data_IF_440245952364
#
_entry.id   IF_440245952364
#
_cell.length_a   1.000
_cell.length_b   1.000
_cell.length_c   1.000
_cell.angle_alpha   90.00
_cell.angle_beta   90.00
_cell.angle_gamma   90.00
#
_symmetry.space_group_name_H-M   'P 1'
#
loop_
_entity.id
_entity.type
_entity.pdbx_description
1 polymer ?
#
# COMPACT_ATOMS: atom_id res chain seq x y z
N UNK A 1 3.69 20.66 -6.93
CA UNK A 1 4.72 20.25 -5.87
C UNK A 1 5.87 19.45 -5.98
N UNK A 2 5.94 19.80 -4.65
CA UNK A 2 7.90 19.44 -4.71
C UNK A 2 7.72 17.82 -4.33
N UNK A 3 8.87 17.50 -5.02
CA UNK A 3 9.04 15.83 -5.60
C UNK A 3 9.00 14.95 -4.41
N UNK A 4 9.01 15.42 -2.94
CA UNK A 4 8.71 14.77 -2.25
C UNK A 4 7.35 14.70 -1.66
N UNK A 5 6.60 15.73 -1.65
CA UNK A 5 5.29 15.79 -1.08
C UNK A 5 4.41 15.36 -2.43
N UNK A 6 4.81 15.28 -3.31
CA UNK A 6 4.39 14.10 -4.49
C UNK A 6 4.31 12.22 -3.98
N UNK A 7 5.47 12.20 -3.71
CA UNK A 7 5.62 10.82 -3.16
C UNK A 7 5.05 10.75 -1.87
N UNK A 8 5.11 11.70 -1.00
CA UNK A 8 4.39 11.33 0.22
C UNK A 8 2.90 11.41 0.23
N UNK A 9 2.20 12.37 -0.68
CA UNK A 9 0.87 12.18 -1.43
C UNK A 9 0.60 10.71 -1.55
N UNK A 10 0.78 10.37 -3.12
CA UNK A 10 1.01 8.85 -3.58
C UNK A 10 0.87 7.97 -2.29
N UNK A 11 1.85 7.94 -1.45
CA UNK A 11 2.03 6.85 -0.43
C UNK A 11 1.12 6.66 0.25
N UNK A 12 0.63 8.25 0.91
CA UNK A 12 -0.92 8.63 1.69
C UNK A 12 -2.06 8.17 0.88
N UNK A 13 -2.55 8.04 -0.42
CA UNK A 13 -3.60 7.57 -0.88
C UNK A 13 -3.72 6.20 -1.10
N UNK A 14 -2.06 5.79 -1.32
CA UNK A 14 -2.48 4.35 -1.68
C UNK A 14 -2.25 3.42 -0.14
N UNK A 15 -1.22 3.97 0.96
CA UNK A 15 -1.79 3.38 1.78
C UNK A 15 -3.14 2.80 2.30
N UNK A 16 -4.07 4.13 2.21
CA UNK A 16 -5.52 4.92 2.85
C UNK A 16 -6.47 3.71 2.45
N UNK A 17 -6.37 3.44 1.07
CA UNK A 17 -6.75 2.51 -0.37
C UNK A 17 -6.84 1.50 0.42
N UNK A 18 -5.51 0.79 0.52
CA UNK A 18 -5.55 -0.13 1.08
C UNK A 18 -6.28 -0.73 2.13
N UNK A 19 -5.94 0.13 3.49
CA UNK A 19 -6.86 0.19 4.37
C UNK A 19 -8.30 -0.09 4.85
N UNK A 20 -8.55 0.85 3.75
CA UNK A 20 -10.01 0.87 3.45
C UNK A 20 -10.86 -0.26 2.64
N UNK A 21 -9.86 -0.79 1.82
CA UNK A 21 -10.26 -2.29 1.07
C UNK A 21 -9.94 -3.09 2.35
N UNK A 22 -9.67 -3.55 2.83
CA UNK A 22 -9.31 -4.09 3.81
C UNK A 22 -10.80 -4.13 5.13
N UNK A 23 -11.09 -2.96 5.39
CA UNK A 23 -12.19 -2.31 5.60
C UNK A 23 -13.55 -3.12 5.17
N UNK A 24 -13.09 -2.93 3.89
CA UNK A 24 -14.45 -3.02 3.07
C UNK A 24 -14.86 -4.89 3.06
N UNK A 25 -13.54 -5.09 2.93
CA UNK A 25 -13.77 -6.56 2.89
C UNK A 25 -13.85 -7.22 4.34
N UNK A 26 -13.26 -6.48 5.10
CA UNK A 26 -13.99 -7.14 6.84
C UNK A 26 -15.29 -6.93 7.00
N UNK A 27 -16.55 -6.29 6.11
CA UNK A 27 -17.80 -5.82 6.38
C UNK A 27 -18.41 -7.01 5.28
N UNK A 28 -18.04 -7.49 4.47
CA UNK A 28 -18.10 -8.96 3.51
C UNK A 28 -18.08 -10.33 4.15
N UNK A 29 -16.49 -10.31 4.68
CA UNK A 29 -15.62 -11.56 5.04
C UNK A 29 -15.66 -11.84 6.53
N UNK A 30 -14.57 -11.85 6.42
CA UNK A 30 -13.70 -12.24 7.76
C UNK A 30 -13.18 -10.95 8.70
N UNK A 31 -13.89 -10.28 9.56
CA UNK A 31 -13.29 -9.29 10.11
C UNK A 31 -11.73 -10.00 10.97
N UNK A 32 -11.67 -10.69 11.53
CA UNK A 32 -10.66 -11.17 12.21
C UNK A 32 -9.36 -11.53 10.80
N UNK A 33 -9.50 -11.90 10.04
CA UNK A 33 -8.48 -11.75 8.70
C UNK A 33 -7.98 -10.20 8.19
N UNK A 34 -9.34 -9.79 8.19
CA UNK A 34 -9.42 -7.93 7.96
C UNK A 34 -8.00 -7.59 9.00
N UNK A 35 -8.66 -7.67 10.35
CA UNK A 35 -7.72 -7.22 11.60
C UNK A 35 -6.50 -7.67 11.25
N UNK A 36 -6.02 -9.20 11.03
CA UNK A 36 -3.90 -9.61 11.01
C UNK A 36 -3.67 -8.40 9.93
N UNK A 37 -4.63 -8.59 8.57
CA UNK A 37 -4.32 -7.79 7.33
C UNK A 37 -3.94 -6.31 7.68
N UNK A 38 -4.46 -5.89 8.36
CA UNK A 38 -4.13 -4.16 8.78
C UNK A 38 -2.89 -4.01 9.59
N UNK A 39 -2.49 -4.93 10.70
CA UNK A 39 -1.36 -5.09 11.51
C UNK A 39 0.12 -4.80 10.77
N UNK A 40 0.30 -5.05 9.65
CA UNK A 40 1.67 -4.56 9.03
C UNK A 40 1.65 -3.17 8.43
N UNK A 41 0.28 -2.23 7.87
CA UNK A 41 0.34 -0.97 7.45
C UNK A 41 -0.02 -0.34 8.94
N UNK A 42 -0.34 -0.81 10.11
CA UNK A 42 -0.92 0.08 11.15
C UNK A 42 0.59 0.03 11.50
N UNK A 43 2.07 -0.84 11.74
CA UNK A 43 3.08 -0.97 12.47
C UNK A 43 3.63 0.02 11.39
N UNK A 44 3.68 -0.03 10.07
CA UNK A 44 4.47 1.39 9.35
C UNK A 44 3.49 2.92 9.02
N UNK A 45 2.62 2.99 9.95
CA UNK A 45 1.59 4.05 9.31
C UNK A 45 2.83 5.50 9.56
N UNK A 46 4.00 5.43 10.58
CA UNK A 46 5.06 6.90 10.68
C UNK A 46 5.43 7.17 9.29
N UNK A 47 5.43 6.43 8.41
CA UNK A 47 5.80 6.56 7.05
C UNK A 47 4.92 7.16 6.11
N UNK A 48 3.99 6.70 5.83
CA UNK A 48 2.55 7.80 5.07
C UNK A 48 2.30 9.01 5.29
N UNK A 49 1.69 7.88 6.69
CA UNK A 49 1.34 9.51 7.41
C UNK A 49 1.90 10.67 7.98
N UNK A 50 3.15 10.23 8.69
CA UNK A 50 4.08 11.51 9.27
C UNK A 50 5.74 11.87 8.24
N UNK A 51 5.46 11.26 7.28
CA UNK A 51 6.47 11.35 6.21
C UNK A 51 8.18 10.86 6.90
N UNK A 52 7.88 9.94 7.40
CA UNK A 52 9.33 9.51 8.55
C UNK A 52 9.80 8.49 7.58
N UNK A 53 10.92 9.14 7.42
CA UNK A 53 12.08 8.19 6.01
C UNK A 53 12.03 6.76 6.35
N UNK A 54 12.68 5.95 8.17
CA UNK A 54 12.62 4.73 8.14
C UNK A 54 10.93 3.87 8.29
N UNK A 55 10.39 4.61 8.63
CA UNK A 55 8.83 4.27 8.05
C UNK A 55 8.39 4.12 7.02
N UNK A 56 8.84 5.00 5.96
CA UNK A 56 8.67 4.63 4.41
C UNK A 56 9.58 3.57 3.77
N UNK A 57 10.82 3.27 4.31
CA UNK A 57 11.29 1.94 3.83
C UNK A 57 10.54 0.60 4.54
N UNK A 58 10.23 0.84 5.55
CA UNK A 58 9.54 -0.49 6.06
C UNK A 58 8.12 -0.42 5.52
N UNK A 59 7.60 0.69 5.05
CA UNK A 59 6.07 0.54 4.01
C UNK A 59 6.30 -0.28 2.84
N UNK A 60 7.64 -0.03 2.24
CA UNK A 60 7.83 -0.61 1.03
C UNK A 60 7.91 -2.03 1.27
N UNK A 61 8.30 -2.26 2.75
CA UNK A 61 8.33 -4.03 2.80
C UNK A 61 6.77 -4.41 3.10
N UNK A 62 6.51 -3.66 3.99
CA UNK A 62 4.89 -4.00 4.56
C UNK A 62 4.21 -4.00 3.63
N UNK A 63 3.77 -3.59 2.70
CA UNK A 63 3.09 -3.24 1.32
C UNK A 63 2.85 -5.03 0.77
N UNK A 64 4.17 -6.02 0.11
CA UNK A 64 4.55 -6.43 -0.60
C UNK A 64 3.15 -7.97 -0.40
N UNK A 65 2.99 -7.87 0.78
CA UNK A 65 1.59 -9.08 0.39
C UNK A 65 0.39 -9.20 -0.01
N UNK A 66 0.32 -7.21 -0.11
CA UNK A 66 -0.83 -6.68 -0.72
C UNK A 66 -0.69 -7.32 -2.16
N UNK A 67 0.25 -6.67 -2.38
CA UNK A 67 1.00 -6.18 -3.28
C UNK A 67 0.47 -8.09 -4.52
N UNK A 68 1.07 -9.21 -4.11
CA UNK A 68 1.46 -10.32 -4.63
C UNK A 68 -0.41 -11.24 -4.51
N UNK A 69 -0.95 -10.63 -3.40
CA UNK A 69 -2.71 -11.14 -3.18
C UNK A 69 -3.26 -10.47 -4.18
N UNK A 70 -3.03 -8.87 -4.57
CA UNK A 70 -3.99 -8.62 -5.49
C UNK A 70 -3.15 -8.91 -6.87
N UNK A 71 -2.46 -9.59 -7.45
CA UNK A 71 -1.70 -10.11 -8.46
C UNK A 71 -2.54 -11.48 -9.04
N UNK A 72 -2.25 -12.24 -7.60
CA UNK A 72 -2.60 -13.36 -7.81
C UNK A 72 -4.40 -13.28 -7.94
N UNK A 73 -5.16 -12.78 -7.15
CA UNK A 73 -6.58 -12.76 -7.53
C UNK A 73 -6.90 -12.05 -8.67
N UNK A 74 -6.44 -10.58 -8.96
CA UNK A 74 -6.83 -9.75 -10.38
C UNK A 74 -6.47 -10.72 -11.18
N UNK A 75 -5.68 -11.53 -11.57
CA UNK A 75 -5.50 -12.38 -12.37
C UNK A 75 -6.40 -13.50 -12.72
N UNK A 76 -6.96 -14.30 -11.45
CA UNK A 76 -7.96 -15.12 -11.22
C UNK A 76 -9.08 -15.30 -12.03
N UNK A 77 -9.73 -13.08 -11.75
CA UNK A 77 -10.94 -12.45 -11.77
C UNK A 77 -10.82 -12.30 -12.87
N UNK A 78 -9.46 -12.45 -14.06
CA UNK A 78 -9.74 -12.29 -15.26
C UNK A 78 -9.39 -13.08 -16.42
N UNK A 79 -9.05 -14.84 -16.20
CA UNK A 79 -8.76 -15.48 -16.47
C UNK A 79 -9.36 -16.65 -16.16
N UNK A 80 -10.21 -17.10 -15.06
CA UNK A 80 -10.95 -17.73 -14.55
C UNK A 80 -12.38 -17.62 -15.04
N UNK A 81 -12.82 -18.04 -15.72
CA UNK A 81 -14.15 -18.52 -16.64
C UNK A 81 -15.11 -19.18 -14.89
N UNK A 82 -16.02 -17.88 -14.17
CA UNK A 82 -17.22 -18.14 -13.23
C UNK A 82 -16.87 -17.58 -12.13
N UNK A 83 -15.41 -16.63 -12.33
CA UNK A 83 -15.46 -16.03 -10.84
C UNK A 83 -15.90 -14.68 -10.85
N UNK A 84 -16.68 -14.38 -9.80
CA UNK A 84 -17.47 -12.69 -10.01
C UNK A 84 -15.99 -11.47 -9.83
N UNK A 85 -16.56 -10.71 -10.98
CA UNK A 85 -15.17 -9.40 -10.58
C UNK A 85 -15.14 -9.16 -9.36
N UNK A 86 -14.08 -8.66 -8.88
CA UNK A 86 -13.80 -7.79 -8.01
C UNK A 86 -13.07 -6.82 -7.94
N UNK A 87 -13.42 -5.53 -7.48
CA UNK A 87 -12.34 -4.07 -7.60
C UNK A 87 -11.25 -4.24 -6.63
N UNK A 88 -11.45 -5.22 -5.51
CA UNK A 88 -10.17 -5.33 -4.29
C UNK A 88 -9.44 -5.89 -4.70
N UNK A 89 -9.15 -6.64 -5.47
CA UNK A 89 -7.50 -7.02 -6.09
C UNK A 89 -6.90 -6.11 -6.55
N UNK A 90 -7.58 -5.40 -7.48
CA UNK A 90 -7.28 -4.25 -8.47
C UNK A 90 -6.84 -3.23 -7.43
N UNK A 91 -7.44 -2.77 -6.73
CA UNK A 91 -6.50 -1.59 -5.05
C UNK A 91 -5.79 -2.38 -4.65
N UNK A 92 -5.65 -3.61 -4.46
CA UNK A 92 -4.19 -4.19 -3.54
C UNK A 92 -3.10 -4.12 -4.28
N UNK A 93 -3.53 -4.37 -5.36
CA UNK A 93 -2.15 -4.51 -6.74
C UNK A 93 -1.66 -3.15 -6.51
N UNK A 94 -2.85 -2.07 -7.50
CA UNK A 94 -1.66 -0.91 -7.86
C UNK A 94 -1.41 -0.08 -6.72
N UNK A 95 -2.69 -0.30 -5.75
CA UNK A 95 -2.42 0.83 -4.35
C UNK A 95 -1.16 0.15 -3.86
N UNK A 96 -0.80 -1.66 -3.82
CA UNK A 96 0.29 -1.50 -3.42
C UNK A 96 1.77 -1.16 -4.33
N UNK A 97 1.55 -1.42 -5.19
CA UNK A 97 2.45 -1.13 -6.65
C UNK A 97 3.17 0.59 -6.13
N UNK A 98 1.93 1.34 -6.00
CA UNK A 98 1.77 2.61 -5.88
C UNK A 98 2.64 2.96 -4.70
N UNK A 99 2.57 2.69 -3.44
CA UNK A 99 2.95 2.58 -1.76
C UNK A 99 4.31 2.32 -1.89
N UNK A 100 4.69 1.44 -2.88
CA UNK A 100 6.31 0.51 -2.81
C UNK A 100 6.82 1.55 -3.51
N UNK A 101 6.54 2.13 -4.86
CA UNK A 101 7.20 2.98 -5.61
C UNK A 101 7.34 4.74 -4.91
N UNK A 102 6.16 5.22 -4.40
CA UNK A 102 6.07 6.39 -3.66
C UNK A 102 6.69 6.42 -1.92
N UNK A 103 7.29 5.46 -1.59
CA UNK A 103 7.86 5.12 -0.01
C UNK A 103 9.16 5.16 -0.48
N UNK A 104 9.72 4.20 -1.79
CA UNK A 104 11.24 4.29 -1.78
C UNK A 104 11.17 5.48 -2.70
N UNK A 105 10.69 6.36 -3.78
CA UNK A 105 11.07 7.52 -3.68
C UNK A 105 11.33 8.63 -2.72
N UNK A 106 10.11 8.81 -1.37
CA UNK A 106 10.65 9.21 -0.63
C UNK A 106 11.29 9.39 0.06
N UNK A 107 11.78 8.08 0.27
CA UNK A 107 13.12 7.82 1.14
C UNK A 107 14.50 7.82 0.57
N UNK A 108 14.41 8.32 -0.94
CA UNK A 108 15.92 8.01 -1.58
C UNK A 108 15.87 9.93 -1.89
N UNK A 109 14.87 10.76 -1.82
CA UNK A 109 14.91 12.04 -2.01
C UNK A 109 14.44 12.90 -1.03
N UNK A 110 14.52 12.04 0.12
CA UNK A 110 15.05 12.82 1.82
C UNK A 110 16.35 12.65 1.77
N UNK A 111 17.26 11.60 1.78
CA UNK A 111 18.42 11.03 1.76
C UNK A 111 19.38 12.56 1.05
N UNK A 112 18.81 12.33 -0.63
CA UNK A 112 19.57 13.44 -1.16
C UNK A 112 19.60 14.38 -0.45
N UNK A 113 18.22 15.21 0.10
CA UNK A 113 18.41 16.51 0.37
C UNK A 113 19.03 16.20 2.46
N UNK A 114 18.83 15.38 2.81
CA UNK A 114 20.14 14.84 4.58
C UNK A 114 21.77 15.61 3.75
N UNK A 115 21.52 14.73 2.92
CA UNK A 115 23.30 14.77 2.16
C UNK A 115 23.63 16.26 1.85
N UNK A 116 22.79 17.22 1.32
CA UNK A 116 23.23 18.15 0.85
C UNK A 116 23.18 19.70 1.45
N UNK A 117 22.86 19.29 2.94
CA UNK A 117 22.84 20.01 4.32
C UNK A 117 24.36 19.82 4.71
#
# INVERSE_FOLDING_TARGET
MNKLNTALFLARISYLAILLALVAGAMTGSWKLAVIGMIPLLLVYAGPIKGDTKGNQWAAFAVTPYFMYGVTEQVENLMVPGVEPSLMPLVYWLGGATLFIAAMMHSRWQAELDAAD
#
